data_IF_123246727839
#
_entry.id   IF_123246727839
#
_cell.length_a   1.000
_cell.length_b   1.000
_cell.length_c   1.000
_cell.angle_alpha   90.00
_cell.angle_beta   90.00
_cell.angle_gamma   90.00
#
_symmetry.space_group_name_H-M   'P 1'
#
loop_
_entity.id
_entity.type
_entity.pdbx_description
1 polymer ?
#
# COMPACT_ATOMS: atom_id res chain seq x y z
N UNK A 1 -29.52 -11.01 -11.80
CA UNK A 1 -28.38 -11.38 -11.53
C UNK A 1 -27.63 -10.96 -10.52
N UNK A 2 -26.66 -11.76 -9.48
CA UNK A 2 -26.12 -10.58 -8.59
C UNK A 2 -24.65 -11.55 -7.91
N UNK A 3 -23.54 -10.61 -8.43
CA UNK A 3 -22.55 -10.62 -8.04
C UNK A 3 -22.03 -12.54 -6.42
N UNK A 4 -23.24 -12.48 -5.39
CA UNK A 4 -23.34 -13.50 -4.65
C UNK A 4 -23.82 -14.76 -5.80
N UNK A 5 -23.89 -14.87 -7.03
CA UNK A 5 -24.04 -16.53 -7.17
C UNK A 5 -22.57 -16.80 -8.26
N UNK A 6 -21.64 -15.57 -8.06
CA UNK A 6 -20.24 -15.68 -8.86
C UNK A 6 -20.61 -15.63 -10.41
N UNK A 7 -21.83 -15.13 -11.19
CA UNK A 7 -21.89 -14.35 -12.24
C UNK A 7 -21.62 -13.04 -12.66
N UNK A 8 -20.86 -13.45 -13.55
CA UNK A 8 -20.33 -11.99 -14.19
C UNK A 8 -21.49 -10.91 -14.45
N UNK A 9 -21.47 -9.68 -14.35
CA UNK A 9 -22.18 -8.96 -14.84
C UNK A 9 -22.18 -7.73 -16.23
N UNK A 10 -22.32 -8.58 -17.44
CA UNK A 10 -21.49 -7.92 -18.82
C UNK A 10 -21.89 -6.42 -19.07
N UNK A 11 -22.59 -5.71 -18.25
CA UNK A 11 -22.74 -4.66 -18.49
C UNK A 11 -21.80 -3.60 -17.57
N UNK A 12 -21.09 -4.17 -16.82
CA UNK A 12 -20.13 -3.85 -15.76
C UNK A 12 -18.99 -4.17 -16.01
N UNK A 13 -18.28 -4.65 -16.70
CA UNK A 13 -17.53 -4.67 -17.25
C UNK A 13 -16.53 -3.98 -18.15
N UNK A 14 -15.64 -3.59 -17.86
CA UNK A 14 -14.39 -2.20 -18.58
C UNK A 14 -14.50 -3.35 -20.27
N UNK A 15 -14.97 -2.38 -21.23
CA UNK A 15 -14.84 -2.63 -22.24
C UNK A 15 -13.37 -1.38 -22.83
N UNK A 16 -12.07 -2.45 -23.43
CA UNK A 16 -11.73 -1.05 -24.22
C UNK A 16 -11.88 -0.81 -25.34
N UNK A 17 -11.56 0.40 -26.03
CA UNK A 17 -12.13 1.06 -26.85
C UNK A 17 -11.54 0.90 -27.90
N UNK A 18 -10.23 0.36 -28.27
CA UNK A 18 -9.59 0.18 -28.86
C UNK A 18 -9.86 -1.36 -29.69
N UNK A 19 -10.12 -2.29 -29.13
CA UNK A 19 -10.21 -3.68 -29.35
C UNK A 19 -12.17 -3.89 -28.80
N UNK A 20 -12.17 -3.29 -28.28
CA UNK A 20 -14.27 -3.44 -27.92
C UNK A 20 -14.47 -5.25 -26.87
N UNK A 21 -12.98 -5.41 -26.74
CA UNK A 21 -12.61 -7.18 -25.66
C UNK A 21 -13.79 -6.01 -23.94
N UNK A 22 -13.94 -7.17 -23.70
CA UNK A 22 -14.50 -7.16 -22.25
C UNK A 22 -13.29 -7.20 -21.23
N UNK A 23 -13.18 -6.93 -20.21
CA UNK A 23 -11.92 -6.93 -19.27
C UNK A 23 -12.99 -8.06 -18.42
N UNK A 24 -12.59 -8.76 -17.30
CA UNK A 24 -12.89 -9.26 -16.09
C UNK A 24 -12.21 -8.83 -14.62
N UNK A 25 -11.08 -9.01 -15.15
CA UNK A 25 -10.26 -8.35 -13.90
C UNK A 25 -9.99 -6.94 -13.98
N UNK A 26 -9.94 -6.57 -12.83
CA UNK A 26 -9.29 -4.76 -12.74
C UNK A 26 -7.56 -4.50 -13.11
N UNK A 27 -6.79 -5.63 -12.45
CA UNK A 27 -5.48 -5.69 -13.08
C UNK A 27 -5.54 -6.11 -14.63
N UNK A 28 -6.23 -6.50 -15.59
CA UNK A 28 -6.33 -6.68 -16.72
C UNK A 28 -6.52 -5.88 -17.64
N UNK A 29 -6.98 -4.22 -16.72
CA UNK A 29 -7.09 -3.55 -17.78
C UNK A 29 -6.30 -2.52 -18.18
N UNK A 30 -5.87 -2.39 -19.21
CA UNK A 30 -4.61 -1.31 -19.72
C UNK A 30 -3.89 -1.15 -18.84
N UNK A 31 -4.97 0.33 -18.69
CA UNK A 31 -4.73 1.03 -17.67
C UNK A 31 -3.63 0.92 -16.42
N UNK A 32 -4.59 -0.60 -15.96
CA UNK A 32 -3.95 -0.46 -14.40
C UNK A 32 -2.91 -1.65 -14.67
N UNK A 33 -2.60 -2.47 -15.88
CA UNK A 33 -1.90 -3.84 -15.98
C UNK A 33 -0.62 -2.81 -15.87
N UNK A 34 -0.09 -1.82 -16.16
CA UNK A 34 1.76 -1.70 -16.13
C UNK A 34 1.88 -0.75 -15.18
N UNK A 35 0.75 -0.73 -13.92
CA UNK A 35 1.63 -0.23 -12.97
C UNK A 35 1.67 -0.99 -11.23
N UNK A 36 2.74 -0.65 -10.66
CA UNK A 36 2.80 -1.06 -9.55
C UNK A 36 2.33 -0.23 -8.03
N UNK A 37 1.05 -1.39 -8.06
CA UNK A 37 0.18 -0.29 -7.47
C UNK A 37 0.82 -0.94 -5.71
N UNK A 38 2.31 -0.70 -5.29
CA UNK A 38 2.39 -1.11 -3.95
C UNK A 38 1.79 -0.10 -2.67
N UNK A 39 1.32 0.97 -2.60
CA UNK A 39 0.95 1.36 -2.10
C UNK A 39 -1.04 2.00 -2.09
N UNK A 40 -1.02 1.51 -3.14
CA UNK A 40 -2.28 1.89 -3.15
C UNK A 40 -3.29 0.52 -3.79
N UNK A 41 -2.65 -0.41 -3.35
CA UNK A 41 -3.29 -1.52 -4.23
C UNK A 41 -4.36 -2.56 -3.19
N UNK A 42 -4.84 -1.67 -2.64
CA UNK A 42 -5.38 -2.18 -1.76
C UNK A 42 -6.79 -1.34 -1.83
N UNK A 43 -6.53 -0.42 -2.46
CA UNK A 43 -7.53 1.12 -1.52
C UNK A 43 -8.96 0.59 -2.78
N UNK A 44 -8.98 -0.34 -3.60
CA UNK A 44 -10.21 -0.48 -4.16
C UNK A 44 -10.91 -1.88 -3.56
N UNK A 45 -10.05 -2.68 -2.61
CA UNK A 45 -10.66 -3.77 -1.62
C UNK A 45 -11.35 -3.82 -0.42
N UNK A 46 -10.77 -2.66 0.16
CA UNK A 46 -11.69 -2.32 1.41
C UNK A 46 -12.54 -1.33 1.79
N UNK A 47 -13.39 -1.33 2.68
CA UNK A 47 -13.94 -0.06 2.93
C UNK A 47 -12.99 0.32 4.07
N UNK A 48 -12.75 2.00 3.75
CA UNK A 48 -11.85 2.66 4.71
C UNK A 48 -12.06 2.76 6.08
N UNK A 49 -13.84 2.86 6.27
CA UNK A 49 -14.26 2.89 7.61
C UNK A 49 -14.29 2.09 7.96
N UNK A 50 -14.33 0.51 7.58
CA UNK A 50 -14.02 -0.75 8.33
C UNK A 50 -12.65 -0.87 8.85
N UNK A 51 -12.12 -1.11 9.99
CA UNK A 51 -10.68 -1.60 10.44
C UNK A 51 -10.82 -3.19 9.93
N UNK A 52 -11.73 -4.20 10.16
CA UNK A 52 -11.67 -5.37 9.91
C UNK A 52 -11.43 -5.99 8.28
N UNK A 53 -11.80 -4.83 7.68
CA UNK A 53 -11.65 -5.16 6.29
C UNK A 53 -9.92 -4.64 6.16
N UNK A 54 -9.49 -4.38 6.96
CA UNK A 54 -7.53 -3.73 6.87
C UNK A 54 -7.51 -4.75 7.27
N UNK A 55 -7.62 -5.26 8.66
CA UNK A 55 -6.76 -5.85 9.04
C UNK A 55 -7.27 -7.66 8.26
N UNK A 56 -8.04 -7.89 6.98
CA UNK A 56 -8.19 -8.77 6.51
C UNK A 56 -6.95 -9.10 5.46
N UNK A 57 -6.91 -7.83 4.90
CA UNK A 57 -5.44 -7.59 3.86
C UNK A 57 -4.09 -7.24 4.60
N UNK A 58 -3.81 -7.68 5.54
CA UNK A 58 -2.73 -7.65 6.35
C UNK A 58 -2.23 -6.34 6.85
N UNK A 59 -3.27 -4.92 7.24
CA UNK A 59 -3.06 -4.22 7.75
C UNK A 59 -2.57 -4.25 9.41
N UNK A 60 -1.90 -3.39 9.50
CA UNK A 60 -0.72 -3.38 11.00
C UNK A 60 0.07 -4.47 11.42
N UNK A 61 -0.12 -5.47 10.24
CA UNK A 61 1.16 -6.56 10.35
C UNK A 61 2.38 -5.98 10.94
N UNK A 62 2.86 -5.41 9.91
CA UNK A 62 4.35 -4.25 9.84
C UNK A 62 4.28 -3.50 11.63
N UNK A 63 3.51 -2.89 11.66
CA UNK A 63 3.35 -1.93 12.88
C UNK A 63 3.34 -3.08 14.32
N UNK A 64 2.34 -4.01 14.38
CA UNK A 64 3.11 -5.65 15.56
C UNK A 64 4.38 -5.86 15.56
N UNK A 65 5.25 -6.14 14.46
CA UNK A 65 6.23 -6.38 14.24
C UNK A 65 7.43 -5.33 14.68
N UNK A 66 7.33 -3.71 13.84
CA UNK A 66 7.94 -2.93 14.77
C UNK A 66 8.11 -2.75 16.23
N UNK A 67 6.80 -2.83 17.01
CA UNK A 67 6.63 -2.77 18.53
C UNK A 67 7.30 -3.30 18.79
N UNK A 68 7.09 -4.81 18.89
CA UNK A 68 7.03 -6.15 20.08
C UNK A 68 8.27 -7.31 19.16
N UNK A 69 8.57 -6.78 18.26
CA UNK A 69 10.25 -7.74 17.59
C UNK A 69 11.31 -7.11 16.93
N UNK A 70 10.93 -5.59 17.21
CA UNK A 70 12.50 -4.94 16.41
C UNK A 70 12.58 -3.54 17.48
N UNK A 71 13.78 -3.19 17.56
CA UNK A 71 14.51 -2.24 17.87
C UNK A 71 14.36 -1.09 17.53
N UNK A 72 14.37 0.33 17.54
CA UNK A 72 13.93 1.43 16.81
C UNK A 72 15.38 1.41 16.16
N UNK A 73 16.22 1.07 16.06
CA UNK A 73 17.74 0.83 14.85
C UNK A 73 17.02 0.13 13.97
N UNK A 74 16.71 -1.15 14.81
CA UNK A 74 16.53 -2.11 13.50
C UNK A 74 15.45 -1.80 12.24
N UNK A 75 14.35 -0.82 12.99
CA UNK A 75 13.39 -0.44 12.00
C UNK A 75 14.55 0.61 11.09
N UNK A 76 14.89 1.74 11.38
CA UNK A 76 15.29 2.40 10.79
C UNK A 76 16.72 1.72 9.99
N UNK A 77 17.60 0.87 10.27
CA UNK A 77 18.21 -0.07 9.13
C UNK A 77 17.19 -0.47 7.96
N UNK A 78 16.05 -0.86 8.69
CA UNK A 78 15.10 -1.50 7.33
C UNK A 78 14.35 -0.39 6.35
N UNK A 79 14.27 0.61 6.82
CA UNK A 79 13.76 1.96 6.27
C UNK A 79 15.28 2.19 4.75
N UNK A 80 16.73 2.20 5.92
CA UNK A 80 17.39 2.15 5.00
C UNK A 80 18.01 1.42 3.82
N UNK A 81 17.67 0.18 4.16
CA UNK A 81 17.82 -0.69 3.04
C UNK A 81 16.62 -0.57 1.98
N UNK A 82 15.59 -0.18 2.46
CA UNK A 82 14.31 0.26 1.24
C UNK A 82 14.68 0.86 0.52
N UNK A 83 15.61 1.89 1.00
CA UNK A 83 16.42 3.44 0.00
C UNK A 83 14.96 4.37 -0.05
N UNK A 84 14.43 4.18 0.96
CA UNK A 84 13.06 5.00 0.81
C UNK A 84 13.44 6.76 1.16
N UNK A 85 12.77 7.27 0.37
CA UNK A 85 12.98 8.77 0.17
C UNK A 85 12.23 9.76 0.04
N UNK A 86 11.93 10.94 1.17
CA UNK A 86 10.92 12.01 1.18
C UNK A 86 10.07 12.30 -0.52
N UNK A 87 8.80 11.47 -0.11
CA UNK A 87 7.73 12.50 -1.28
C UNK A 87 7.49 13.31 -1.21
N UNK A 88 7.67 14.72 -0.66
CA UNK A 88 7.42 15.41 -0.67
C UNK A 88 8.19 16.60 -1.54
N UNK A 89 9.23 15.83 -2.65
CA UNK A 89 9.85 16.55 -3.76
C UNK A 89 11.36 16.99 -3.59
N UNK A 90 12.00 17.01 -2.59
CA UNK A 90 12.95 16.90 -2.23
C UNK A 90 13.99 15.77 -2.15
N UNK A 91 13.23 14.68 -2.03
CA UNK A 91 13.90 13.31 -2.17
C UNK A 91 14.80 13.09 -0.90
N UNK A 92 15.00 13.67 0.05
CA UNK A 92 15.50 13.33 1.06
C UNK A 92 15.47 12.18 1.79
N UNK A 93 17.07 11.33 1.74
CA UNK A 93 16.86 10.05 2.61
C UNK A 93 15.59 10.01 3.53
N UNK A 94 14.98 8.93 3.67
CA UNK A 94 14.35 9.17 5.21
C UNK A 94 14.59 8.45 6.53
N UNK A 95 15.65 7.44 6.15
CA UNK A 95 16.24 6.83 6.94
C UNK A 95 17.45 8.04 8.06
N UNK A 96 18.28 8.83 6.95
CA UNK A 96 19.23 9.23 7.40
C UNK A 96 17.86 10.47 8.50
N UNK A 97 17.07 10.80 7.91
CA UNK A 97 16.22 11.88 8.89
C UNK A 97 15.83 11.42 10.04
N UNK A 98 15.62 9.91 9.98
CA UNK A 98 15.14 9.27 11.08
C UNK A 98 16.28 8.99 11.91
N UNK A 99 17.32 8.70 11.95
CA UNK A 99 18.51 8.51 12.32
C UNK A 99 19.09 9.72 13.22
N UNK A 100 18.64 10.63 12.51
CA UNK A 100 19.15 12.66 13.08
C UNK A 100 17.76 12.70 14.14
N UNK A 101 17.02 12.46 13.96
CA UNK A 101 16.07 12.63 14.90
C UNK A 101 15.77 11.87 16.25
N UNK A 102 16.49 10.41 15.99
CA UNK A 102 16.82 8.95 16.85
C UNK A 102 18.02 9.83 17.85
N UNK A 103 18.94 10.38 17.28
CA UNK A 103 20.47 11.03 18.13
C UNK A 103 20.17 12.18 18.54
N UNK A 104 19.67 12.90 18.32
CA UNK A 104 19.09 14.55 18.90
C UNK A 104 18.97 14.52 20.41
N UNK A 105 19.66 15.16 21.41
CA UNK A 105 19.55 15.36 22.58
C UNK A 105 18.22 15.69 22.94
N UNK A 106 17.28 15.98 23.57
CA UNK A 106 16.26 16.30 24.59
C UNK A 106 15.89 15.90 25.59
N UNK A 107 14.98 16.90 26.41
CA UNK A 107 14.86 16.16 27.74
C UNK A 107 13.20 15.50 27.42
N UNK A 108 13.23 14.27 28.31
CA UNK A 108 11.98 13.61 28.49
C UNK A 108 10.27 15.31 28.60
N UNK A 109 9.24 14.93 27.92
CA UNK A 109 8.76 15.48 28.45
C UNK A 109 7.52 14.89 29.10
#
# INVERSE_FOLDING_TARGET
ETIIKGNIIDRLLYTDPNTGKKITYEHEVPFYERQNRLVFGNNGLIDPAAIDDYLAVGGYTALSKALFKMSPERVIEEVKKSGLRGRGGGGFPTSVKWESCRRAHGDTK
#
